data_IF_057332204037
#
_entry.id   IF_057332204037
#
_cell.length_a   1.000
_cell.length_b   1.000
_cell.length_c   1.000
_cell.angle_alpha   90.00
_cell.angle_beta   90.00
_cell.angle_gamma   90.00
#
_symmetry.space_group_name_H-M   'P 1'
#
loop_
_entity.id
_entity.type
_entity.pdbx_description
1 polymer ?
#
# COMPACT_ATOMS: atom_id res chain seq x y z
N UNK A 1 45.91 -26.59 10.93
CA UNK A 1 46.47 -25.35 10.17
C UNK A 1 45.29 -24.77 9.25
N UNK A 2 44.44 -25.28 8.66
CA UNK A 2 43.10 -24.35 8.05
C UNK A 2 42.33 -24.21 9.44
N UNK A 3 42.21 -25.35 10.15
CA UNK A 3 40.82 -25.30 11.32
C UNK A 3 40.75 -24.36 12.14
N UNK A 4 42.78 -24.18 12.15
CA UNK A 4 43.00 -22.90 13.55
C UNK A 4 42.80 -21.39 12.81
N UNK A 5 43.16 -21.29 11.44
CA UNK A 5 43.27 -19.83 10.92
C UNK A 5 41.32 -19.37 11.07
N UNK A 6 40.90 -20.90 10.98
CA UNK A 6 39.54 -20.35 11.08
C UNK A 6 38.91 -19.92 12.25
N UNK A 7 39.12 -20.53 13.28
CA UNK A 7 39.31 -20.55 14.76
C UNK A 7 39.78 -18.81 15.16
N UNK A 8 40.57 -18.07 14.76
CA UNK A 8 41.26 -17.19 15.04
C UNK A 8 40.49 -16.02 14.22
N UNK A 9 39.77 -16.70 13.05
CA UNK A 9 39.08 -15.48 12.19
C UNK A 9 38.02 -15.09 12.92
N UNK A 10 37.31 -16.45 13.76
CA UNK A 10 35.93 -15.99 13.83
C UNK A 10 36.15 -15.56 15.62
N UNK A 11 37.01 -15.98 16.08
CA UNK A 11 37.31 -14.91 17.21
C UNK A 11 37.28 -13.26 17.75
N UNK A 12 38.30 -12.89 16.35
CA UNK A 12 38.72 -11.52 16.43
C UNK A 12 37.40 -11.23 15.66
N UNK A 13 36.79 -11.51 14.94
CA UNK A 13 35.27 -11.45 14.38
C UNK A 13 34.26 -10.81 15.67
N UNK A 14 34.23 -12.01 16.59
CA UNK A 14 33.26 -11.87 17.66
C UNK A 14 34.25 -11.31 18.80
N UNK A 15 35.58 -10.48 18.71
CA UNK A 15 35.92 -9.49 19.34
C UNK A 15 35.63 -8.36 19.10
N UNK A 16 35.61 -7.92 17.71
CA UNK A 16 35.30 -6.85 16.87
C UNK A 16 33.67 -6.31 17.32
N UNK A 17 32.87 -7.41 16.96
CA UNK A 17 31.39 -7.24 17.20
C UNK A 17 31.16 -6.99 18.70
N UNK A 18 31.97 -7.49 19.75
CA UNK A 18 31.64 -7.13 21.34
C UNK A 18 32.24 -5.57 21.57
N UNK A 19 33.31 -5.38 20.98
CA UNK A 19 33.94 -4.45 20.93
C UNK A 19 32.81 -2.83 20.84
N UNK A 20 32.54 -2.99 19.11
CA UNK A 20 31.02 -2.10 18.42
C UNK A 20 30.18 -2.02 19.23
N UNK A 21 29.62 -3.23 20.02
CA UNK A 21 28.50 -3.49 21.04
C UNK A 21 29.07 -2.56 22.66
N UNK A 22 29.95 -2.61 22.84
CA UNK A 22 30.27 -1.45 24.14
C UNK A 22 30.15 -0.52 24.12
N UNK A 23 31.09 -0.20 22.89
CA UNK A 23 31.21 1.47 22.62
C UNK A 23 29.93 1.87 21.91
N UNK A 24 28.75 1.27 21.66
CA UNK A 24 27.58 1.79 21.58
C UNK A 24 26.84 2.02 22.60
N UNK A 25 27.09 0.72 23.53
CA UNK A 25 26.45 1.08 24.57
C UNK A 25 27.03 2.28 25.36
N UNK A 26 28.19 2.02 25.88
CA UNK A 26 28.76 3.16 26.46
C UNK A 26 28.23 4.64 26.24
N UNK A 27 28.21 5.15 24.88
CA UNK A 27 27.60 6.11 23.60
C UNK A 27 26.37 6.88 24.40
N UNK A 28 25.58 5.31 24.99
CA UNK A 28 24.05 5.55 25.13
C UNK A 28 23.70 5.74 26.25
N UNK A 29 24.97 5.52 27.45
CA UNK A 29 25.02 5.73 28.81
C UNK A 29 25.31 7.24 29.30
N UNK A 30 26.07 7.86 28.45
CA UNK A 30 26.27 9.41 28.74
C UNK A 30 25.41 10.39 27.49
N UNK A 31 24.60 9.89 27.52
CA UNK A 31 23.40 10.57 27.21
C UNK A 31 22.41 10.93 28.08
N UNK A 32 22.52 12.23 28.93
CA UNK A 32 21.83 12.87 29.92
C UNK A 32 20.50 12.13 29.54
N UNK A 33 19.78 11.89 31.02
CA UNK A 33 18.43 11.70 31.07
C UNK A 33 17.32 13.06 31.52
N UNK A 34 17.51 13.99 30.82
CA UNK A 34 15.83 14.96 31.01
C UNK A 34 15.40 15.32 29.66
N UNK A 35 14.32 15.36 30.01
CA UNK A 35 13.09 15.98 28.78
C UNK A 35 12.57 14.37 27.90
N UNK A 36 13.16 13.08 27.97
CA UNK A 36 12.79 12.92 26.94
C UNK A 36 11.60 12.58 26.58
N UNK A 37 10.53 12.36 25.62
CA UNK A 37 9.30 11.96 25.69
C UNK A 37 8.86 10.74 25.91
N UNK A 38 7.97 10.22 26.61
CA UNK A 38 7.38 9.02 26.92
C UNK A 38 7.48 8.35 25.62
N UNK A 39 7.77 7.56 25.26
CA UNK A 39 7.96 6.94 24.07
C UNK A 39 6.95 5.75 24.63
N UNK A 40 5.77 5.17 23.79
CA UNK A 40 5.04 3.69 23.81
C UNK A 40 5.83 2.58 24.57
N UNK A 41 5.38 1.61 25.01
CA UNK A 41 6.12 0.67 25.71
C UNK A 41 6.52 -0.22 24.46
N UNK A 42 7.75 -0.78 24.55
CA UNK A 42 8.09 -1.99 23.57
C UNK A 42 9.18 -2.92 23.80
N UNK A 43 8.42 -4.17 23.01
CA UNK A 43 9.62 -5.85 23.40
C UNK A 43 11.13 -5.07 23.41
N UNK A 44 11.83 -5.96 24.14
CA UNK A 44 13.28 -5.79 24.02
C UNK A 44 14.31 -5.94 23.26
N UNK A 45 15.26 -4.99 22.91
CA UNK A 45 15.89 -4.43 21.83
C UNK A 45 17.23 -4.91 21.74
N UNK A 46 17.42 -5.85 20.52
CA UNK A 46 18.99 -5.79 20.17
C UNK A 46 19.80 -4.08 19.48
N UNK A 47 20.92 -4.28 20.03
CA UNK A 47 21.49 -3.68 19.69
C UNK A 47 21.89 -3.82 17.68
N UNK A 48 22.03 -2.19 17.61
CA UNK A 48 22.06 -2.29 15.91
C UNK A 48 20.95 -2.69 15.42
N UNK A 49 20.25 -3.70 15.15
CA UNK A 49 19.03 -4.32 14.18
C UNK A 49 17.82 -3.98 14.90
N UNK A 50 17.68 -3.98 16.34
CA UNK A 50 16.34 -3.58 17.15
C UNK A 50 15.70 -4.71 17.27
N UNK A 51 14.47 -4.49 16.91
CA UNK A 51 12.86 -5.85 16.67
C UNK A 51 12.91 -6.86 15.45
N UNK A 52 13.81 -6.21 14.54
CA UNK A 52 13.70 -6.90 13.62
C UNK A 52 14.48 -8.28 13.80
N UNK A 53 15.00 -9.00 14.51
CA UNK A 53 15.05 -9.86 14.93
C UNK A 53 13.72 -11.07 15.12
N UNK A 54 13.01 -10.23 16.10
CA UNK A 54 11.52 -10.81 16.46
C UNK A 54 10.43 -10.29 15.01
N UNK A 55 10.80 -9.96 14.48
CA UNK A 55 10.12 -9.80 12.80
C UNK A 55 10.52 -10.82 12.28
N UNK A 56 11.68 -10.79 11.84
CA UNK A 56 12.57 -12.17 10.89
C UNK A 56 11.77 -13.89 11.27
N UNK A 57 11.42 -13.77 12.43
CA UNK A 57 11.84 -14.80 13.21
C UNK A 57 10.24 -15.20 13.30
N UNK A 58 9.28 -14.28 13.57
CA UNK A 58 7.67 -14.81 13.65
C UNK A 58 7.01 -14.81 12.10
N UNK A 59 7.50 -15.17 11.25
CA UNK A 59 7.53 -15.80 10.04
C UNK A 59 6.92 -14.39 9.05
N UNK A 60 6.06 -14.89 7.78
CA UNK A 60 6.30 -14.60 6.89
C UNK A 60 5.51 -13.03 6.97
N UNK A 61 4.34 -13.89 7.44
CA UNK A 61 3.31 -12.59 7.77
C UNK A 61 3.71 -11.31 9.03
N UNK A 62 4.40 -10.23 8.73
CA UNK A 62 4.57 -9.55 9.46
C UNK A 62 3.91 -8.88 10.27
N UNK A 63 2.86 -8.60 9.91
CA UNK A 63 1.38 -8.25 10.81
C UNK A 63 1.09 -8.82 11.65
N UNK A 64 1.28 -9.90 11.34
CA UNK A 64 0.54 -11.38 12.51
C UNK A 64 1.60 -10.81 13.83
N UNK A 65 2.74 -11.12 13.26
CA UNK A 65 4.21 -11.04 14.26
C UNK A 65 4.01 -9.74 15.57
N UNK A 66 3.19 -8.29 14.73
CA UNK A 66 3.45 -7.49 15.14
C UNK A 66 1.57 -6.84 15.72
N UNK A 67 0.95 -8.16 15.63
CA UNK A 67 -0.59 -8.39 16.49
C UNK A 67 -0.33 -9.24 17.97
N UNK A 68 0.84 -9.98 17.36
CA UNK A 68 0.99 -10.93 18.91
C UNK A 68 1.94 -10.16 19.72
N UNK A 69 3.24 -9.32 19.28
CA UNK A 69 4.09 -8.91 20.37
C UNK A 69 2.75 -7.94 20.95
N UNK A 70 2.07 -7.32 20.27
CA UNK A 70 1.25 -6.03 20.88
C UNK A 70 0.33 -6.89 22.42
N UNK A 71 -0.15 -8.14 21.75
CA UNK A 71 -0.96 -8.82 22.40
C UNK A 71 -0.38 -8.95 23.86
N UNK A 72 1.14 -9.95 23.64
CA UNK A 72 1.87 -9.77 24.24
C UNK A 72 2.05 -8.70 25.94
N UNK A 73 2.26 -7.89 25.30
CA UNK A 73 2.56 -6.49 26.38
C UNK A 73 1.33 -5.79 26.79
N UNK A 74 0.03 -6.16 25.97
CA UNK A 74 -1.16 -6.13 26.70
C UNK A 74 -1.06 -3.93 26.59
N UNK A 75 -0.44 -3.89 25.12
CA UNK A 75 -0.26 -1.93 24.80
C UNK A 75 -1.14 -1.70 23.70
N UNK A 76 -1.82 -0.58 23.85
CA UNK A 76 -3.09 -0.18 22.40
C UNK A 76 -2.15 0.49 21.66
N UNK A 77 -0.79 1.10 22.28
CA UNK A 77 0.41 1.64 20.95
C UNK A 77 1.83 0.94 21.53
N UNK A 78 2.23 0.13 20.39
CA UNK A 78 3.41 -0.25 20.99
C UNK A 78 4.80 0.66 20.07
N UNK A 79 5.97 0.21 20.48
CA UNK A 79 7.12 1.35 20.04
C UNK A 79 8.32 -0.22 19.24
N UNK A 80 8.49 0.05 18.14
CA UNK A 80 9.30 -0.81 17.35
C UNK A 80 10.66 -0.33 16.97
N UNK A 81 11.69 -0.65 16.96
CA UNK A 81 12.56 -0.19 16.07
C UNK A 81 13.53 -1.42 15.18
N UNK A 82 12.93 -0.87 13.75
CA UNK A 82 13.48 -1.94 12.55
C UNK A 82 14.48 -1.37 12.18
N UNK A 83 15.75 -1.88 12.86
CA UNK A 83 17.41 -1.43 12.17
C UNK A 83 17.23 -0.10 12.86
N UNK A 84 17.13 1.08 12.30
CA UNK A 84 17.63 2.99 12.23
C UNK A 84 16.17 3.27 12.08
N UNK A 85 14.72 2.74 11.82
CA UNK A 85 13.46 3.01 11.48
C UNK A 85 12.85 2.61 13.10
N UNK A 86 12.14 3.96 13.16
CA UNK A 86 11.44 3.88 14.64
C UNK A 86 10.25 4.02 14.18
N UNK A 87 9.45 2.87 14.38
CA UNK A 87 8.09 2.17 14.22
C UNK A 87 7.17 2.25 15.26
N UNK A 88 5.94 2.68 15.15
CA UNK A 88 4.52 2.69 16.43
C UNK A 88 3.86 2.28 15.57
N UNK A 89 3.78 0.99 16.09
CA UNK A 89 2.37 0.07 15.92
C UNK A 89 1.06 0.60 17.04
N UNK A 90 -0.09 0.69 16.18
CA UNK A 90 -1.10 0.88 16.93
C UNK A 90 -2.74 -0.35 16.90
N UNK A 91 -2.39 -1.10 17.92
CA UNK A 91 -3.14 -2.17 17.99
C UNK A 91 -4.66 -2.30 18.77
N UNK A 92 -4.83 -1.39 18.66
CA UNK A 92 -6.27 -0.90 19.06
C UNK A 92 -7.25 -0.13 18.60
N UNK A 93 -8.79 -0.39 18.22
CA UNK A 93 -9.48 0.53 17.63
C UNK A 93 -9.08 1.64 18.28
N UNK A 94 -9.09 2.06 19.47
CA UNK A 94 -8.51 3.67 19.56
C UNK A 94 -7.71 4.09 19.75
N UNK A 95 -6.46 3.51 19.56
CA UNK A 95 -5.37 4.45 19.22
C UNK A 95 -5.59 4.37 17.47
N UNK A 96 -5.30 3.62 16.73
CA UNK A 96 -6.03 3.14 15.39
C UNK A 96 -6.81 5.08 15.17
N UNK A 97 -8.14 5.03 15.52
CA UNK A 97 -8.75 6.07 15.78
C UNK A 97 -8.15 7.25 15.88
N UNK A 98 -7.64 7.49 17.19
CA UNK A 98 -6.89 9.02 17.48
C UNK A 98 -5.90 9.02 16.62
N UNK A 99 -4.94 8.11 15.67
CA UNK A 99 -4.30 8.69 14.63
C UNK A 99 -4.71 8.78 13.16
N UNK A 100 -5.45 8.13 13.03
CA UNK A 100 -6.26 7.97 11.84
C UNK A 100 -7.66 8.78 11.65
N UNK A 101 -8.13 9.60 12.53
CA UNK A 101 -9.42 10.58 12.89
C UNK A 101 -9.03 11.47 13.61
N UNK A 102 -8.46 12.07 14.95
CA UNK A 102 -8.55 12.76 15.65
C UNK A 102 -6.88 13.50 15.52
N UNK A 103 -5.66 12.98 14.85
CA UNK A 103 -4.58 13.06 14.62
C UNK A 103 -4.32 13.06 12.85
N UNK A 104 -5.39 13.52 12.30
CA UNK A 104 -5.56 12.63 10.87
C UNK A 104 -4.14 13.04 10.12
N UNK A 105 -4.19 14.62 10.12
CA UNK A 105 -3.08 15.20 9.35
C UNK A 105 -2.28 15.31 9.90
N UNK A 106 -1.45 15.21 11.14
CA UNK A 106 -0.40 15.08 12.04
C UNK A 106 0.34 13.90 11.23
N UNK A 107 -0.42 12.60 10.68
CA UNK A 107 -0.32 11.09 10.50
C UNK A 107 -0.09 11.08 8.62
N UNK A 108 -0.59 12.33 8.39
CA UNK A 108 -1.17 12.48 6.85
C UNK A 108 -0.06 11.76 5.87
N UNK A 109 1.10 12.58 6.22
CA UNK A 109 2.26 12.78 5.39
C UNK A 109 3.36 11.18 5.48
N UNK A 110 3.32 10.62 4.35
CA UNK A 110 4.46 9.18 4.76
C UNK A 110 5.97 9.64 4.32
N UNK A 111 6.49 9.05 4.84
CA UNK A 111 7.83 9.57 4.60
C UNK A 111 8.58 8.67 3.90
N UNK A 112 9.04 9.07 3.11
CA UNK A 112 9.71 7.67 1.75
C UNK A 112 11.21 7.12 2.07
N UNK A 113 11.07 6.40 1.78
CA UNK A 113 12.51 5.48 1.69
C UNK A 113 13.63 5.97 0.69
N UNK A 114 14.67 5.39 0.83
CA UNK A 114 15.59 5.16 -0.18
C UNK A 114 15.04 4.89 -1.81
N UNK A 115 13.85 3.68 -1.22
CA UNK A 115 13.46 3.20 -2.76
C UNK A 115 12.53 3.90 -3.04
N UNK A 116 11.17 4.21 -2.33
CA UNK A 116 10.19 5.07 -2.95
C UNK A 116 10.60 6.56 -3.12
N UNK A 117 12.08 6.89 -2.69
CA UNK A 117 12.37 8.12 -3.39
C UNK A 117 12.69 8.28 -4.77
N UNK A 118 13.36 6.84 -5.03
CA UNK A 118 13.82 6.59 -6.55
C UNK A 118 12.80 6.39 -7.51
N UNK A 119 11.31 5.54 -6.55
CA UNK A 119 10.23 5.17 -7.50
C UNK A 119 9.58 6.49 -7.85
N UNK A 120 9.73 7.62 -7.29
CA UNK A 120 9.10 9.02 -7.50
C UNK A 120 9.85 9.68 -7.92
N UNK A 121 11.01 9.72 -8.53
CA UNK A 121 11.84 10.98 -9.42
C UNK A 121 11.57 11.68 -9.74
N UNK A 122 10.64 11.20 -10.63
CA UNK A 122 10.28 12.17 -11.56
C UNK A 122 8.97 12.81 -11.65
N UNK A 123 8.16 12.13 -10.39
CA UNK A 123 6.42 12.96 -10.08
C UNK A 123 5.98 12.30 -9.30
N UNK A 124 4.81 12.36 -8.66
CA UNK A 124 4.53 11.96 -7.33
C UNK A 124 2.52 12.02 -7.60
N UNK A 125 2.51 10.71 -7.25
CA UNK A 125 1.24 10.68 -7.89
C UNK A 125 0.38 10.58 -6.01
N UNK A 126 -0.84 9.74 -6.26
CA UNK A 126 -1.89 10.13 -5.00
C UNK A 126 -1.16 9.25 -3.75
N UNK A 127 -0.23 8.50 -3.91
CA UNK A 127 -0.15 7.28 -2.76
C UNK A 127 0.58 7.78 -1.90
N UNK A 128 2.03 8.29 -2.65
CA UNK A 128 2.81 8.54 -1.24
C UNK A 128 3.35 10.10 -1.79
N UNK A 129 2.25 11.15 -2.12
CA UNK A 129 2.54 12.48 -1.95
C UNK A 129 1.70 12.77 -0.66
N UNK A 130 3.05 13.95 -0.57
CA UNK A 130 2.95 14.29 1.13
C UNK A 130 1.79 15.39 1.13
N UNK A 131 1.19 15.61 2.52
CA UNK A 131 -0.16 16.34 2.14
C UNK A 131 0.33 17.64 2.09
N UNK A 132 -0.78 18.04 1.58
CA UNK A 132 -0.41 19.36 1.22
C UNK A 132 -1.04 19.62 -0.19
N UNK A 133 -1.19 20.79 -0.66
CA UNK A 133 -2.18 21.65 -1.82
C UNK A 133 -2.23 20.50 -3.04
N UNK A 134 -0.77 20.00 -3.35
CA UNK A 134 -0.96 19.38 -4.86
C UNK A 134 -1.66 17.92 -4.26
N UNK A 135 -1.39 16.95 -3.14
CA UNK A 135 -2.55 16.08 -3.01
C UNK A 135 -3.55 16.13 -2.73
N UNK A 136 -4.57 17.12 -1.91
CA UNK A 136 -5.44 17.74 -1.71
C UNK A 136 -5.84 17.79 -3.21
N UNK A 137 -5.27 18.39 -4.62
CA UNK A 137 -5.67 18.54 -5.83
C UNK A 137 -5.78 17.47 -7.10
N UNK A 138 -5.03 16.47 -6.83
CA UNK A 138 -5.07 15.31 -7.08
C UNK A 138 -5.79 14.30 -6.41
N UNK A 139 -6.19 14.64 -5.30
CA UNK A 139 -7.76 13.75 -4.85
C UNK A 139 -8.87 14.08 -5.46
N UNK A 140 -8.54 15.27 -5.47
CA UNK A 140 -10.03 16.17 -5.77
C UNK A 140 -10.31 15.30 -7.19
N UNK A 141 -9.25 15.63 -8.33
CA UNK A 141 -9.31 15.39 -9.45
C UNK A 141 -9.79 13.76 -9.74
N UNK A 142 -8.73 12.68 -8.89
CA UNK A 142 -9.51 11.02 -9.12
C UNK A 142 -10.80 11.25 -7.98
N UNK A 143 -11.13 12.00 -7.06
CA UNK A 143 -12.76 11.85 -7.11
C UNK A 143 -13.76 12.02 -7.46
N UNK A 144 -13.35 13.61 -8.23
CA UNK A 144 -14.55 13.34 -9.07
C UNK A 144 -14.54 13.13 -10.31
N UNK A 145 -13.71 12.62 -11.07
CA UNK A 145 -13.12 12.44 -12.69
C UNK A 145 -13.64 10.39 -12.41
N UNK A 146 -12.95 9.69 -11.83
CA UNK A 146 -12.93 8.35 -11.29
C UNK A 146 -13.71 8.05 -10.57
N UNK A 147 -14.15 8.33 -9.16
CA UNK A 147 -14.69 7.69 -8.24
C UNK A 147 -16.02 8.24 -7.91
N UNK A 148 -16.56 9.10 -8.48
CA UNK A 148 -17.61 9.83 -8.46
C UNK A 148 -18.94 8.77 -9.04
N UNK A 149 -20.27 8.76 -8.54
CA UNK A 149 -21.26 7.76 -8.38
C UNK A 149 -21.51 7.61 -10.43
N UNK A 150 -21.58 9.00 -10.58
CA UNK A 150 -21.62 9.08 -12.11
C UNK A 150 -20.70 9.20 -12.82
N UNK A 151 -18.90 9.09 -12.86
CA UNK A 151 -18.21 8.31 -13.48
C UNK A 151 -18.27 6.80 -13.08
N UNK A 152 -18.36 6.09 -12.34
CA UNK A 152 -18.22 4.81 -11.75
C UNK A 152 -19.58 4.08 -12.52
N UNK A 153 -20.83 4.82 -12.79
CA UNK A 153 -22.31 4.54 -13.39
C UNK A 153 -21.58 4.57 -15.30
N UNK A 154 -20.77 5.32 -16.03
CA UNK A 154 -20.10 5.33 -16.99
C UNK A 154 -19.78 4.49 -17.33
N UNK A 155 -18.88 3.89 -16.91
CA UNK A 155 -17.56 2.50 -16.88
C UNK A 155 -18.47 1.15 -16.77
N UNK A 156 -20.01 1.55 -16.35
CA UNK A 156 -21.17 0.49 -16.82
C UNK A 156 -20.57 -0.66 -17.46
N UNK A 157 -20.26 -0.24 -19.04
CA UNK A 157 -20.15 -0.93 -20.07
C UNK A 157 -19.06 -1.80 -19.67
N UNK A 158 -17.74 -1.17 -19.26
CA UNK A 158 -16.72 -1.81 -19.49
C UNK A 158 -16.67 -2.82 -18.66
N UNK A 159 -17.18 -2.99 -17.25
CA UNK A 159 -17.55 -3.85 -15.78
C UNK A 159 -18.03 -5.04 -16.87
N UNK A 160 -19.43 -5.09 -17.62
CA UNK A 160 -20.19 -5.90 -18.23
C UNK A 160 -19.85 -6.68 -19.09
N UNK A 161 -18.55 -6.13 -19.61
CA UNK A 161 -17.36 -6.63 -20.98
C UNK A 161 -16.76 -7.60 -20.18
N UNK A 162 -16.07 -7.27 -19.61
CA UNK A 162 -15.23 -8.23 -18.40
C UNK A 162 -16.01 -8.81 -17.81
N UNK A 163 -16.93 -8.85 -17.02
CA UNK A 163 -17.50 -10.05 -17.01
C UNK A 163 -18.36 -10.80 -17.39
N UNK A 164 -18.76 -10.51 -18.79
CA UNK A 164 -18.81 -11.48 -20.21
C UNK A 164 -17.51 -12.24 -20.62
N UNK A 165 -16.72 -11.98 -20.12
CA UNK A 165 -15.11 -12.55 -20.44
C UNK A 165 -15.27 -13.43 -19.71
N UNK A 166 -15.30 -13.05 -18.64
CA UNK A 166 -14.99 -14.12 -17.00
C UNK A 166 -15.87 -15.02 -17.16
N UNK A 167 -17.01 -14.79 -17.19
CA UNK A 167 -18.19 -16.16 -17.46
C UNK A 167 -17.75 -16.92 -18.66
N UNK A 168 -17.76 -16.29 -19.98
CA UNK A 168 -17.63 -17.22 -21.34
C UNK A 168 -16.06 -18.01 -21.16
N UNK A 169 -15.21 -17.62 -20.14
CA UNK A 169 -13.54 -17.94 -20.13
C UNK A 169 -13.76 -19.29 -18.85
N UNK A 170 -14.93 -19.21 -18.10
CA UNK A 170 -15.22 -20.40 -17.44
C UNK A 170 -16.49 -21.43 -17.86
N UNK A 171 -16.97 -20.79 -18.44
CA UNK A 171 -18.08 -21.80 -19.24
C UNK A 171 -16.77 -22.85 -20.46
N UNK A 172 -16.33 -22.21 -21.30
CA UNK A 172 -15.11 -22.84 -22.14
C UNK A 172 -14.04 -23.78 -21.31
N UNK A 173 -14.11 -23.75 -20.12
CA UNK A 173 -13.50 -24.65 -19.43
C UNK A 173 -13.81 -26.23 -19.25
N UNK A 174 -12.71 -26.98 -19.64
CA UNK A 174 -13.42 -28.48 -19.29
C UNK A 174 -14.13 -28.89 -18.17
N UNK A 175 -15.17 -29.63 -17.97
CA UNK A 175 -15.90 -29.88 -16.84
C UNK A 175 -15.26 -31.12 -15.76
N UNK A 176 -13.83 -31.54 -16.66
CA UNK A 176 -13.44 -32.19 -15.16
C UNK A 176 -12.39 -31.62 -14.75
N UNK A 177 -11.73 -29.91 -15.33
CA UNK A 177 -10.69 -29.37 -14.88
C UNK A 177 -11.45 -28.11 -13.78
N UNK A 178 -10.39 -28.30 -12.45
CA UNK A 178 -10.87 -26.88 -11.51
C UNK A 178 -10.23 -25.80 -12.30
N UNK A 179 -11.24 -24.61 -12.37
CA UNK A 179 -10.95 -23.29 -12.38
C UNK A 179 -10.56 -22.70 -11.56
N UNK A 180 -8.78 -22.21 -11.51
CA UNK A 180 -8.83 -20.91 -10.27
C UNK A 180 -9.52 -19.48 -10.66
N UNK A 181 -10.74 -19.20 -9.78
CA UNK A 181 -11.45 -18.36 -9.99
C UNK A 181 -10.80 -16.80 -9.46
N UNK A 182 -10.10 -17.44 -8.64
CA UNK A 182 -9.42 -15.85 -7.63
C UNK A 182 -8.44 -15.46 -8.29
N UNK A 183 -7.46 -15.84 -9.61
CA UNK A 183 -7.05 -15.69 -10.75
C UNK A 183 -7.88 -14.64 -11.61
N UNK A 184 -8.45 -15.49 -11.71
CA UNK A 184 -9.47 -14.94 -13.12
C UNK A 184 -10.35 -13.33 -12.79
N UNK A 185 -10.49 -13.51 -11.12
CA UNK A 185 -11.18 -11.95 -10.83
C UNK A 185 -10.10 -11.08 -10.59
N UNK A 186 -8.70 -11.45 -10.32
CA UNK A 186 -7.78 -10.69 -10.58
C UNK A 186 -7.75 -9.74 -11.22
N UNK A 187 -7.43 -11.20 -12.51
CA UNK A 187 -7.58 -10.32 -14.22
C UNK A 187 -8.91 -9.35 -14.50
N UNK A 188 -9.94 -10.09 -14.35
CA UNK A 188 -11.00 -8.58 -14.02
C UNK A 188 -11.09 -7.59 -13.39
N UNK A 189 -10.40 -7.30 -12.34
CA UNK A 189 -10.47 -6.17 -11.71
C UNK A 189 -8.92 -5.39 -12.21
N UNK A 190 -7.87 -6.16 -12.68
CA UNK A 190 -6.83 -5.32 -13.01
C UNK A 190 -7.36 -4.23 -14.67
N UNK A 191 -7.93 -5.41 -15.26
CA UNK A 191 -8.37 -5.50 -17.15
C UNK A 191 -9.36 -4.19 -16.92
N UNK A 192 -10.21 -4.16 -16.02
CA UNK A 192 -11.50 -3.39 -15.72
C UNK A 192 -10.69 -1.69 -15.12
N UNK A 193 -9.75 -1.46 -14.29
CA UNK A 193 -9.00 -0.65 -13.79
C UNK A 193 -8.24 -0.09 -14.97
N UNK A 194 -7.65 -0.98 -15.75
CA UNK A 194 -6.58 -0.36 -16.83
C UNK A 194 -7.31 0.21 -17.90
N UNK A 195 -8.62 -0.31 -18.32
CA UNK A 195 -9.58 0.41 -19.90
C UNK A 195 -10.16 1.40 -18.64
N UNK A 196 -10.85 1.95 -17.90
CA UNK A 196 -10.90 2.59 -16.97
C UNK A 196 -9.67 3.51 -16.85
N UNK A 197 -8.54 3.54 -16.87
CA UNK A 197 -7.29 4.40 -16.76
C UNK A 197 -6.73 5.08 -18.18
N UNK A 198 -6.20 4.47 -18.77
CA UNK A 198 -5.96 4.29 -20.11
C UNK A 198 -6.51 3.77 -21.01
N UNK A 199 -7.85 3.29 -21.02
CA UNK A 199 -8.89 3.25 -22.45
C UNK A 199 -8.22 1.54 -22.78
N UNK A 200 -9.16 1.43 -23.87
CA UNK A 200 -9.73 -0.10 -24.38
C UNK A 200 -8.36 -0.63 -24.78
N UNK A 201 -7.29 -0.42 -25.31
CA UNK A 201 -6.17 -1.55 -25.78
C UNK A 201 -4.96 -0.66 -25.83
N UNK A 202 -4.08 -1.18 -24.81
CA UNK A 202 -2.96 -0.53 -24.63
C UNK A 202 -2.01 -1.82 -25.35
N UNK A 203 -1.23 -1.84 -26.31
CA UNK A 203 -0.55 -2.81 -27.13
C UNK A 203 0.41 -3.75 -25.94
N UNK A 204 1.13 -3.13 -25.28
CA UNK A 204 2.06 -3.17 -24.33
C UNK A 204 1.36 -3.21 -22.73
N UNK A 205 0.27 -3.76 -22.74
CA UNK A 205 -0.18 -3.72 -21.53
C UNK A 205 -0.24 -4.74 -20.42
N UNK A 206 0.77 -6.23 -21.33
CA UNK A 206 1.01 -7.24 -20.07
C UNK A 206 2.30 -7.09 -19.46
N UNK A 207 3.14 -6.06 -20.36
CA UNK A 207 4.48 -5.63 -19.70
C UNK A 207 4.10 -4.68 -18.66
N UNK A 208 3.82 -3.89 -19.09
CA UNK A 208 2.73 -2.52 -17.95
C UNK A 208 2.40 -3.36 -16.25
N UNK A 209 1.65 -5.04 -16.84
CA UNK A 209 0.93 -5.42 -15.70
C UNK A 209 2.04 -6.11 -14.98
N UNK A 210 2.58 -6.52 -15.66
CA UNK A 210 4.45 -6.91 -15.24
C UNK A 210 4.82 -5.65 -14.08
N UNK A 211 5.08 -4.31 -14.97
CA UNK A 211 5.89 -3.76 -14.41
C UNK A 211 5.27 -3.31 -13.08
N UNK A 212 3.94 -3.14 -12.78
CA UNK A 212 3.17 -2.41 -11.87
C UNK A 212 3.26 -4.13 -10.56
N UNK A 213 3.12 -5.09 -11.08
CA UNK A 213 3.07 -6.02 -9.70
C UNK A 213 4.76 -6.03 -9.13
N UNK A 214 5.62 -5.93 -10.01
CA UNK A 214 6.86 -5.69 -9.32
C UNK A 214 7.26 -4.40 -8.74
N UNK A 215 6.60 -3.10 -9.40
CA UNK A 215 6.64 -2.10 -8.33
C UNK A 215 6.09 -2.52 -6.67
N UNK A 216 5.12 -3.46 -6.90
CA UNK A 216 4.52 -3.30 -5.78
C UNK A 216 5.54 -4.32 -4.79
N UNK A 217 6.00 -5.37 -5.59
CA UNK A 217 6.89 -6.00 -4.66
C UNK A 217 7.96 -5.53 -4.12
N UNK A 218 8.35 -4.68 -4.69
CA UNK A 218 9.51 -3.77 -4.88
C UNK A 218 9.38 -2.81 -3.42
N UNK A 219 8.12 -2.23 -3.48
CA UNK A 219 7.40 -1.61 -2.20
C UNK A 219 6.99 -1.82 -1.24
N UNK A 220 6.87 -3.28 -1.38
CA UNK A 220 5.95 -3.76 -0.26
C UNK A 220 6.85 -4.61 0.84
N UNK A 221 8.29 -4.86 0.22
CA UNK A 221 8.98 -5.65 0.83
C UNK A 221 10.35 -4.64 2.01
N UNK A 222 10.67 -5.27 3.43
CA UNK A 222 11.48 -4.77 3.68
C UNK A 222 13.22 -4.53 3.51
N UNK A 223 13.46 -3.47 2.60
CA UNK A 223 14.79 -3.55 2.01
C UNK A 223 15.90 -3.16 2.78
N UNK A 224 17.45 -3.43 3.19
CA UNK A 224 18.45 -3.10 3.66
C UNK A 224 18.55 -1.92 3.90
N UNK A 225 18.62 -1.00 2.42
CA UNK A 225 18.67 0.21 2.15
C UNK A 225 17.81 1.33 3.36
N UNK A 226 16.89 0.64 3.11
CA UNK A 226 15.40 1.58 3.91
C UNK A 226 15.41 1.04 5.07
N UNK A 227 16.01 -0.03 5.71
CA UNK A 227 16.29 -0.07 7.47
C UNK A 227 17.19 0.82 7.78
N UNK A 228 18.37 0.99 7.13
CA UNK A 228 19.60 1.12 7.41
C UNK A 228 20.09 2.20 6.98
N UNK A 229 19.06 3.66 6.36
CA UNK A 229 19.40 4.36 5.28
C UNK A 229 20.76 5.04 5.55
N UNK A 230 21.67 5.48 6.77
CA UNK A 230 22.73 5.49 7.03
C UNK A 230 23.74 4.97 6.53
N UNK A 231 23.90 3.68 6.49
CA UNK A 231 25.06 2.65 5.92
C UNK A 231 24.53 2.92 4.13
N UNK A 232 26.01 3.27 3.57
CA UNK A 232 26.08 2.98 1.83
C UNK A 232 26.15 1.62 1.35
N UNK A 233 26.63 0.87 2.69
CA UNK A 233 26.97 -0.84 2.42
C UNK A 233 25.73 -1.44 2.37
N UNK A 234 25.14 -1.06 3.13
CA UNK A 234 23.14 -1.45 3.17
C UNK A 234 22.56 -1.47 1.91
N UNK A 235 22.54 -0.09 1.65
CA UNK A 235 21.87 0.31 0.27
C UNK A 235 22.76 -0.50 -1.29
N UNK A 236 24.04 -0.79 -1.41
CA UNK A 236 25.01 -1.41 -2.20
C UNK A 236 24.57 -2.51 -1.89
N UNK A 237 24.83 -3.43 -1.11
CA UNK A 237 24.30 -4.71 -1.11
C UNK A 237 22.84 -4.97 -0.81
N UNK A 238 21.73 -4.01 -0.49
CA UNK A 238 20.36 -4.66 -1.16
C UNK A 238 20.03 -4.65 -2.60
N UNK A 239 20.54 -4.35 -3.33
CA UNK A 239 20.29 -4.37 -4.64
C UNK A 239 19.00 -3.40 -5.16
N UNK A 240 17.47 -2.99 -3.93
CA UNK A 240 16.61 -2.89 -4.68
C UNK A 240 15.95 -1.73 -4.66
N UNK A 241 17.16 -0.75 -4.69
CA UNK A 241 17.05 0.67 -5.20
C UNK A 241 17.38 0.63 -6.50
N UNK A 242 18.72 -0.21 -7.49
CA UNK A 242 19.04 -0.78 -8.56
C UNK A 242 17.57 -1.24 -9.67
N UNK A 243 17.19 -1.88 -8.61
CA UNK A 243 15.81 -2.94 -9.05
C UNK A 243 14.58 -2.28 -9.50
N UNK A 244 14.31 -0.81 -8.15
CA UNK A 244 13.31 0.12 -7.95
C UNK A 244 13.80 1.14 -9.17
N UNK A 245 15.06 1.58 -9.72
CA UNK A 245 15.23 2.37 -10.88
C UNK A 245 14.93 1.80 -12.34
N UNK A 246 15.27 0.83 -12.62
CA UNK A 246 15.47 -0.32 -13.24
C UNK A 246 13.40 -0.18 -13.82
N UNK A 247 13.02 -0.96 -12.52
CA UNK A 247 11.24 -0.82 -12.25
C UNK A 247 10.50 0.79 -13.06
N UNK A 248 11.02 1.73 -12.39
CA UNK A 248 10.21 3.23 -12.19
C UNK A 248 10.53 3.46 -14.04
N UNK A 249 11.49 3.35 -14.72
CA UNK A 249 12.42 3.76 -16.15
C UNK A 249 11.31 2.61 -16.95
N UNK A 250 11.01 1.21 -16.45
CA UNK A 250 10.34 0.70 -17.80
C UNK A 250 8.80 1.02 -17.57
N UNK A 251 8.60 1.14 -16.39
CA UNK A 251 7.03 1.89 -16.20
C UNK A 251 6.85 3.33 -16.70
N UNK A 252 7.54 3.96 -16.42
CA UNK A 252 7.52 5.43 -17.02
C UNK A 252 7.79 5.46 -18.94
N UNK A 253 8.21 4.65 -19.13
CA UNK A 253 8.39 4.48 -20.48
C UNK A 253 6.99 4.09 -21.24
N UNK A 254 6.49 2.81 -20.27
CA UNK A 254 5.29 2.36 -20.81
C UNK A 254 4.18 3.50 -21.10
N UNK A 255 3.77 3.84 -19.56
CA UNK A 255 2.99 4.85 -19.64
C UNK A 255 3.12 6.02 -20.74
N UNK A 256 4.50 6.57 -21.33
CA UNK A 256 4.72 7.40 -22.46
C UNK A 256 4.11 6.63 -23.59
N UNK A 257 4.56 5.32 -23.54
CA UNK A 257 3.58 4.94 -24.98
C UNK A 257 2.13 4.22 -24.89
N UNK A 258 1.81 4.43 -23.57
CA UNK A 258 0.23 4.70 -23.88
C UNK A 258 -0.63 5.63 -23.65
N UNK A 259 0.14 7.06 -23.00
CA UNK A 259 -0.51 8.34 -23.44
C UNK A 259 -0.33 8.76 -25.09
N UNK A 260 0.91 8.30 -25.32
CA UNK A 260 0.93 8.54 -26.85
C UNK A 260 0.08 7.65 -27.97
N UNK A 261 -0.06 6.59 -27.72
CA UNK A 261 -1.07 5.91 -28.65
C UNK A 261 -2.54 6.68 -28.09
N UNK A 262 -2.84 6.90 -26.98
CA UNK A 262 -4.09 7.45 -26.74
C UNK A 262 -4.39 8.32 -27.15
N UNK A 263 -3.28 9.41 -26.96
CA UNK A 263 -3.58 10.28 -28.51
C UNK A 263 -3.41 10.47 -29.42
N UNK A 264 -2.75 9.79 -30.07
CA UNK A 264 -3.23 8.75 -31.59
C UNK A 264 -4.29 8.60 -32.05
N UNK A 265 -4.94 7.75 -31.12
CA UNK A 265 -6.40 7.80 -31.43
C UNK A 265 -7.74 8.14 -31.53
N UNK A 266 -7.46 9.28 -30.49
CA UNK A 266 -7.98 10.44 -30.14
C UNK A 266 -7.63 11.32 -31.57
N UNK A 267 -6.80 11.38 -31.89
CA UNK A 267 -6.57 12.16 -32.97
C UNK A 267 -7.29 11.11 -33.88
N UNK A 268 -7.27 10.00 -34.48
CA UNK A 268 -7.92 9.38 -35.41
C UNK A 268 -9.50 9.11 -35.29
N UNK A 269 -9.90 9.76 -34.41
CA UNK A 269 -11.74 9.48 -34.07
C UNK A 269 -11.71 8.17 -33.81
N UNK A 270 -11.35 7.27 -33.25
CA UNK A 270 -11.30 5.70 -33.00
C UNK A 270 -11.58 5.27 -31.62
N UNK A 271 -12.00 6.70 -31.14
CA UNK A 271 -12.54 5.93 -29.27
C UNK A 271 -13.93 6.59 -29.57
N UNK A 272 -14.61 6.00 -28.65
CA UNK A 272 -15.94 6.13 -28.06
C UNK A 272 -15.59 7.69 -27.48
N UNK A 273 -17.01 8.40 -27.49
CA UNK A 273 -17.04 9.60 -26.64
C UNK A 273 -17.06 9.61 -25.62
N UNK A 274 -16.74 8.44 -24.40
CA UNK A 274 -16.58 8.44 -22.76
C UNK A 274 -14.77 8.97 -22.94
N UNK A 275 -15.09 10.03 -21.88
CA UNK A 275 -13.55 10.68 -21.67
C UNK A 275 -13.02 9.58 -20.69
N UNK A 276 -12.07 9.09 -20.64
CA UNK A 276 -11.12 8.38 -19.66
C UNK A 276 -10.27 9.23 -18.47
N UNK A 277 -9.45 8.59 -18.10
CA UNK A 277 -9.02 9.59 -16.43
C UNK A 277 -7.65 9.89 -17.23
N UNK A 278 -7.22 9.53 -18.46
CA UNK A 278 -5.92 9.78 -19.05
C UNK A 278 -6.34 11.60 -19.96
N UNK A 279 -7.60 11.22 -20.61
CA UNK A 279 -8.09 13.11 -20.94
C UNK A 279 -8.30 13.67 -20.51
N UNK A 280 -8.74 13.70 -18.84
CA UNK A 280 -9.54 14.53 -18.22
C UNK A 280 -7.77 15.12 -17.57
N UNK A 281 -7.08 14.63 -16.95
CA UNK A 281 -5.60 14.71 -16.55
C UNK A 281 -4.70 15.98 -17.58
N UNK A 282 -4.61 15.34 -18.73
CA UNK A 282 -4.35 16.18 -19.86
C UNK A 282 -5.12 17.57 -20.47
N UNK A 283 -6.80 17.10 -20.08
CA UNK A 283 -6.90 18.72 -20.28
C UNK A 283 -6.57 19.55 -18.86
N UNK A 284 -6.95 18.90 -17.99
CA UNK A 284 -7.19 19.78 -16.86
C UNK A 284 -5.30 20.60 -16.72
N UNK A 285 -4.60 19.53 -17.49
CA UNK A 285 -3.57 20.46 -17.04
C UNK A 285 -2.96 21.31 -18.75
N UNK A 286 -3.91 20.86 -19.44
CA UNK A 286 -3.87 22.30 -20.68
C UNK A 286 -4.47 23.29 -20.39
N UNK A 287 -5.08 23.19 -19.64
CA UNK A 287 -6.06 24.57 -19.15
C UNK A 287 -5.59 25.23 -18.07
N UNK A 288 -4.49 25.11 -17.67
CA UNK A 288 -3.18 25.81 -16.24
C UNK A 288 -4.48 26.52 -15.01
N UNK A 289 -5.81 26.37 -15.19
CA UNK A 289 -6.59 26.58 -13.91
C UNK A 289 -6.60 26.14 -12.53
N UNK A 290 -5.08 25.43 -12.61
CA UNK A 290 -4.92 24.52 -11.10
C UNK A 290 -4.29 25.33 -10.27
N UNK A 291 -3.99 25.50 -8.96
CA UNK A 291 -3.44 26.34 -7.82
C UNK A 291 -2.32 25.91 -7.98
N UNK A 292 -2.18 24.37 -8.15
CA UNK A 292 -0.59 23.89 -8.63
C UNK A 292 -0.10 23.04 -9.92
N UNK A 293 0.46 23.66 -10.70
CA UNK A 293 0.56 23.23 -12.00
C UNK A 293 0.68 21.19 -12.04
N UNK A 294 -0.01 21.10 -12.99
CA UNK A 294 0.43 19.25 -12.95
C UNK A 294 1.41 19.38 -13.93
N UNK A 295 2.42 18.34 -13.60
CA UNK A 295 3.38 18.29 -14.85
C UNK A 295 2.96 16.85 -15.15
N UNK A 296 3.68 16.53 -16.40
CA UNK A 296 3.42 15.08 -17.01
C UNK A 296 4.23 14.13 -16.08
N UNK A 297 5.11 13.93 -15.22
CA UNK A 297 5.51 13.51 -14.22
C UNK A 297 4.80 13.03 -13.55
N UNK A 298 3.63 14.09 -12.52
CA UNK A 298 2.73 13.86 -11.95
C UNK A 298 1.36 13.24 -12.73
N UNK A 299 1.46 13.23 -13.53
CA UNK A 299 0.00 12.60 -14.77
C UNK A 299 0.67 10.85 -14.68
N UNK A 300 1.68 11.15 -15.08
CA UNK A 300 2.61 9.35 -15.27
C UNK A 300 2.01 8.75 -13.75
N UNK A 301 2.82 9.40 -12.87
CA UNK A 301 2.56 8.65 -11.46
C UNK A 301 1.28 8.71 -11.34
N UNK A 302 0.40 9.46 -11.11
CA UNK A 302 -0.96 9.41 -11.28
C UNK A 302 -1.56 7.72 -11.73
N UNK A 303 -1.32 7.94 -13.03
CA UNK A 303 -2.07 6.56 -14.21
C UNK A 303 -0.94 5.29 -13.06
N UNK A 304 -0.09 5.30 -12.79
CA UNK A 304 0.68 4.44 -12.00
C UNK A 304 0.26 3.53 -10.61
N UNK A 305 -0.60 4.97 -9.76
CA UNK A 305 -0.83 4.69 -8.76
C UNK A 305 -2.04 4.31 -8.34
N UNK A 306 -3.14 4.84 -8.96
CA UNK A 306 -4.38 4.49 -9.23
C UNK A 306 -5.06 3.12 -9.37
N UNK A 307 -4.28 2.05 -10.40
CA UNK A 307 -4.19 1.06 -9.84
C UNK A 307 -4.02 0.11 -8.61
N UNK A 308 -3.18 0.70 -8.17
CA UNK A 308 -2.44 0.43 -6.75
C UNK A 308 -3.39 0.51 -5.27
N UNK A 309 -4.66 1.24 -5.66
CA UNK A 309 -5.49 1.18 -4.82
C UNK A 309 -6.29 0.13 -4.10
N UNK A 310 -6.28 -0.82 -5.30
CA UNK A 310 -7.44 -2.01 -4.76
C UNK A 310 -6.77 -3.32 -4.32
N UNK A 311 -5.55 -3.53 -4.07
CA UNK A 311 -5.02 -4.94 -3.18
C UNK A 311 -4.03 -4.39 -2.37
N UNK A 312 -3.84 -4.62 -1.14
CA UNK A 312 -3.26 -4.65 -0.18
C UNK A 312 -2.47 -3.14 0.16
N UNK A 313 -3.13 -2.28 1.27
CA UNK A 313 -2.25 -1.76 1.87
C UNK A 313 -1.22 -2.25 2.83
N UNK A 314 -0.31 -2.36 2.75
CA UNK A 314 1.10 -2.94 4.33
C UNK A 314 2.15 -1.89 3.65
N UNK A 315 2.52 -1.21 4.89
CA UNK A 315 3.76 -0.47 5.23
C UNK A 315 4.26 0.43 4.26
N UNK A 316 4.26 1.57 4.58
CA UNK A 316 5.00 3.18 3.95
C UNK A 316 5.65 3.93 5.36
N UNK A 317 4.30 3.67 7.01
CA UNK A 317 4.00 4.73 7.60
C UNK A 317 5.38 4.54 8.59
N UNK A 318 5.99 5.15 9.33
CA UNK A 318 6.11 5.41 10.94
C UNK A 318 5.28 4.86 11.48
N UNK A 319 4.33 4.55 11.15
CA UNK A 319 3.16 4.06 11.94
C UNK A 319 2.41 3.07 11.26
N UNK A 320 2.11 1.47 11.89
CA UNK A 320 1.44 0.60 11.59
C UNK A 320 0.20 0.06 11.90
N UNK A 321 -0.59 -0.03 11.62
CA UNK A 321 -2.03 -0.07 12.07
C UNK A 321 -2.53 -1.62 12.02
N UNK A 322 -2.48 -2.20 13.35
CA UNK A 322 -2.66 -3.24 12.60
C UNK A 322 -3.87 -4.20 13.26
N UNK A 323 -4.71 -4.97 12.37
CA UNK A 323 -6.22 -5.10 13.12
C UNK A 323 -6.13 -6.22 14.02
N UNK A 324 -7.19 -6.14 15.26
CA UNK A 324 -6.75 -7.73 15.98
C UNK A 324 -7.79 -8.47 15.30
N UNK A 325 -6.85 -9.49 15.77
CA UNK A 325 -6.91 -10.70 15.39
C UNK A 325 -8.23 -11.56 15.98
N UNK A 326 -9.14 -11.63 15.86
CA UNK A 326 -10.64 -12.21 16.81
C UNK A 326 -10.54 -13.71 17.30
N UNK A 327 -10.08 -14.11 18.38
CA UNK A 327 -9.51 -15.19 18.94
C UNK A 327 -10.59 -16.28 18.28
N UNK A 328 -10.36 -17.90 17.64
CA UNK A 328 -11.59 -18.42 17.70
C UNK A 328 -11.65 -19.05 18.53
N UNK A 329 -12.05 -18.97 19.31
CA UNK A 329 -12.36 -19.43 21.38
C UNK A 329 -13.76 -19.09 21.65
N UNK A 330 -14.57 -18.72 20.91
CA UNK A 330 -16.03 -18.79 20.87
C UNK A 330 -16.82 -18.72 20.00
N UNK A 331 -16.70 -19.98 19.88
CA UNK A 331 -18.10 -20.72 19.42
C UNK A 331 -19.20 -20.76 20.32
N UNK A 332 -20.43 -20.37 20.22
CA UNK A 332 -21.50 -20.51 20.94
C UNK A 332 -21.39 -19.41 22.41
N UNK A 333 -21.91 -18.67 22.34
CA UNK A 333 -22.95 -17.67 23.03
C UNK A 333 -23.13 -16.20 22.53
N UNK A 334 -24.26 -16.07 22.21
CA UNK A 334 -25.24 -14.95 21.82
C UNK A 334 -25.50 -14.54 22.48
N UNK A 335 -24.75 -12.78 23.44
CA UNK A 335 -26.10 -12.11 23.67
C UNK A 335 -25.60 -10.45 23.09
N UNK A 336 -26.98 -10.26 22.91
CA UNK A 336 -27.05 -8.95 22.31
C UNK A 336 -26.12 -7.44 23.11
N UNK A 337 -25.47 -6.87 22.54
CA UNK A 337 -25.86 -5.55 23.73
C UNK A 337 -26.03 -4.57 22.17
N UNK A 338 -26.97 -3.56 22.25
CA UNK A 338 -27.73 -2.74 21.10
C UNK A 338 -26.54 -1.69 21.86
N UNK A 339 -25.66 -1.10 20.84
CA UNK A 339 -25.64 0.21 20.59
C UNK A 339 -25.46 1.15 19.37
N UNK A 340 -26.30 1.12 18.64
CA UNK A 340 -26.46 1.95 17.21
C UNK A 340 -26.50 3.10 17.71
N UNK A 341 -25.11 3.69 16.92
CA UNK A 341 -25.02 4.75 16.49
C UNK A 341 -23.51 5.45 16.18
N UNK A 342 -23.15 5.61 14.66
CA UNK A 342 -22.66 7.27 14.43
C UNK A 342 -21.07 6.79 14.46
N UNK A 343 -19.90 6.32 13.33
CA UNK A 343 -18.94 6.93 12.82
C UNK A 343 -18.65 6.12 11.89
N UNK A 344 -18.33 6.58 10.49
CA UNK A 344 -17.70 5.68 9.71
C UNK A 344 -16.36 4.98 9.88
N UNK A 345 -15.99 4.29 10.21
CA UNK A 345 -14.24 3.56 10.29
C UNK A 345 -13.96 2.79 9.03
N UNK A 346 -13.49 3.10 8.08
CA UNK A 346 -12.82 2.42 7.18
C UNK A 346 -11.53 1.41 7.49
N UNK A 347 -11.61 -0.04 8.12
CA UNK A 347 -11.18 -0.92 8.45
C UNK A 347 -10.83 -1.90 7.05
N UNK A 348 -9.32 -2.08 7.47
CA UNK A 348 -8.41 -2.91 5.74
C UNK A 348 -9.69 -4.17 6.25
N UNK A 349 -10.22 -4.58 5.35
CA UNK A 349 -11.18 -6.17 5.07
C UNK A 349 -10.18 -7.07 4.74
N UNK A 350 -10.20 -8.41 5.65
CA UNK A 350 -10.06 -9.74 5.21
C UNK A 350 -11.49 -10.18 4.55
N UNK A 351 -11.92 -10.57 3.59
CA UNK A 351 -12.87 -11.26 3.31
C UNK A 351 -12.58 -13.01 3.02
N UNK A 352 -13.41 -13.32 4.28
CA UNK A 352 -13.97 -14.92 4.67
C UNK A 352 -15.18 -14.96 4.16
N UNK A 353 -15.76 -15.34 2.98
CA UNK A 353 -16.99 -15.61 2.16
C UNK A 353 -17.85 -16.74 3.32
N UNK A 354 -18.80 -15.94 4.12
CA UNK A 354 -19.72 -16.68 4.88
C UNK A 354 -20.98 -16.41 4.18
N UNK A 355 -22.14 -17.42 3.56
CA UNK A 355 -23.24 -17.19 3.53
C UNK A 355 -24.42 -16.10 4.01
N UNK A 356 -24.81 -15.23 3.59
CA UNK A 356 -26.18 -14.26 4.40
C UNK A 356 -27.44 -15.15 3.79
N UNK A 357 -28.17 -15.02 5.02
CA UNK A 357 -29.47 -15.10 4.94
C UNK A 357 -30.08 -14.05 4.99
N UNK A 358 -31.67 -13.75 4.08
CA UNK A 358 -32.04 -12.60 4.01
C UNK A 358 -33.03 -12.69 4.93
N UNK A 359 -33.63 -11.12 5.23
CA UNK A 359 -34.10 -10.52 6.10
C UNK A 359 -34.92 -8.86 6.23
N UNK A 360 -35.75 -8.73 5.10
CA UNK A 360 -36.20 -7.04 5.01
C UNK A 360 -36.03 -6.02 5.93
N UNK A 361 -36.28 -5.18 4.91
CA UNK A 361 -37.39 -3.86 5.44
C UNK A 361 -36.53 -2.79 6.10
N UNK A 362 -36.39 -1.55 5.16
CA UNK A 362 -37.30 -0.14 5.91
C UNK A 362 -35.71 0.54 6.54
N UNK A 363 -35.25 1.22 5.87
CA UNK A 363 -35.04 3.03 6.21
C UNK A 363 -33.88 3.35 4.93
N UNK A 364 -34.63 3.80 3.85
CA UNK A 364 -33.87 4.97 2.84
C UNK A 364 -33.49 5.92 2.92
N UNK A 365 -32.64 6.53 3.16
CA UNK A 365 -31.84 7.60 2.05
C UNK A 365 -30.81 8.52 2.74
N UNK A 366 -30.31 8.21 3.48
CA UNK A 366 -28.96 8.83 4.11
C UNK A 366 -27.57 7.89 4.87
N UNK A 367 -27.88 6.57 4.53
CA UNK A 367 -26.69 5.86 4.15
C UNK A 367 -26.06 5.20 3.26
N UNK A 368 -26.85 5.93 2.00
CA UNK A 368 -26.56 5.67 0.54
C UNK A 368 -25.41 6.06 0.16
N UNK A 369 -24.63 7.30 0.79
CA UNK A 369 -24.05 7.86 -0.10
C UNK A 369 -22.10 7.39 0.42
N UNK A 370 -22.26 7.21 1.79
CA UNK A 370 -21.28 6.73 2.74
C UNK A 370 -20.64 5.11 1.89
N UNK A 371 -21.87 4.66 2.23
CA UNK A 371 -21.60 3.19 1.87
C UNK A 371 -21.27 2.60 0.52
N UNK A 372 -21.66 3.16 -0.59
CA UNK A 372 -20.88 3.54 -2.26
C UNK A 372 -19.62 3.60 -1.97
N UNK A 373 -19.22 4.55 -1.47
CA UNK A 373 -17.66 4.86 -1.95
C UNK A 373 -16.74 3.76 -0.91
N UNK A 374 -17.60 3.00 0.16
CA UNK A 374 -16.61 1.83 0.43
C UNK A 374 -16.58 0.74 -0.52
N UNK A 375 -17.08 0.76 -1.48
CA UNK A 375 -17.82 -0.60 -2.45
C UNK A 375 -17.12 -0.07 -3.49
N UNK A 376 -17.11 1.01 -4.15
CA UNK A 376 -16.39 1.39 -5.27
C UNK A 376 -14.93 1.15 -5.20
N UNK A 377 -14.22 1.29 -4.10
CA UNK A 377 -13.04 1.06 -4.22
C UNK A 377 -12.36 -0.65 -3.72
N UNK A 378 -13.75 -1.05 -3.50
CA UNK A 378 -13.13 -2.83 -3.44
C UNK A 378 -13.26 -3.20 -4.74
N UNK A 379 -13.83 -2.65 -5.79
CA UNK A 379 -14.40 -3.19 -6.86
C UNK A 379 -13.72 -2.77 -8.08
N UNK A 380 -13.01 -1.25 -8.21
CA UNK A 380 -12.15 -1.17 -8.86
C UNK A 380 -10.51 -1.99 -8.06
#
# INVERSE_FOLDING_TARGET
MVQDITGYLCLSLALLLLTLVLHKVARKATGNGAGKPRLPPGPWRLPVIGNLHQVAMGGPLVHRTMADLARRLDAPLMSLRLGELRVVVASSANAAREITKTHDVAFATRPWSSTIRVLMSDGVGLVFAPYGALWRQLRKIAVVELLSARRVQSFRRIREDEVGRLVAAVAAAPAAQPVNVSERIAALISDSAVRTIIGDRFERRDEFLEGLAEAIKITSGFSLGDLFPSSRLASFVGGTTRRAEANHRKNFELIECALRQHEERRAAGAVDDDEDLVDVLLRVQKDGSLQMPLTMGNIKAVVLTLRRHNHEQYVGGRIIVVPPIADSDSANTMTLCEEKRRRGVLVCWSLEVGREKEGDGKRRKEAHDSANYKLIMELI
#
